data_IF_268164134993
#
_entry.id   IF_268164134993
#
_cell.length_a   1.000
_cell.length_b   1.000
_cell.length_c   1.000
_cell.angle_alpha   90.00
_cell.angle_beta   90.00
_cell.angle_gamma   90.00
#
_symmetry.space_group_name_H-M   'P 1'
#
loop_
_entity.id
_entity.type
_entity.pdbx_description
1 polymer ?
#
# COMPACT_ATOMS: atom_id res chain seq x y z
N UNK A 1 31.84 30.13 -12.03
CA UNK A 1 32.63 29.38 -11.37
C UNK A 1 32.30 27.79 -11.79
N UNK A 2 32.07 27.89 -13.28
CA UNK A 2 32.02 26.20 -13.77
C UNK A 2 33.71 25.13 -13.57
N UNK A 3 33.20 23.95 -13.44
CA UNK A 3 34.34 23.14 -13.09
C UNK A 3 33.22 21.78 -13.59
N UNK A 4 33.94 21.19 -14.92
CA UNK A 4 33.88 19.89 -15.34
C UNK A 4 34.54 18.95 -14.86
N UNK A 5 33.62 18.09 -14.66
CA UNK A 5 34.07 16.52 -14.40
C UNK A 5 33.42 15.75 -14.97
N UNK A 6 33.77 14.93 -16.54
CA UNK A 6 34.96 13.97 -16.67
C UNK A 6 34.16 12.59 -16.88
N UNK A 7 33.69 12.19 -18.13
CA UNK A 7 33.03 11.32 -18.28
C UNK A 7 34.14 9.95 -17.91
N UNK A 8 33.57 8.60 -17.96
CA UNK A 8 34.16 7.45 -17.94
C UNK A 8 33.29 6.26 -19.07
N UNK A 9 33.86 6.49 -20.40
CA UNK A 9 33.60 5.43 -20.60
C UNK A 9 34.01 3.87 -20.06
N UNK A 10 33.02 3.06 -19.86
CA UNK A 10 33.59 1.55 -19.71
C UNK A 10 32.99 1.04 -20.83
N UNK A 11 34.33 0.27 -21.43
CA UNK A 11 34.03 -0.41 -22.80
C UNK A 11 33.67 -1.70 -21.58
N UNK A 12 32.45 -2.25 -22.33
CA UNK A 12 31.83 -3.89 -21.81
C UNK A 12 32.63 -5.14 -23.11
N UNK A 13 33.00 -6.10 -22.60
CA UNK A 13 33.80 -6.94 -23.88
C UNK A 13 32.27 -7.16 -23.93
N UNK A 14 32.06 -7.81 -25.50
CA UNK A 14 31.68 -8.13 -26.70
C UNK A 14 31.14 -9.18 -26.44
N UNK A 15 30.35 -10.78 -25.65
CA UNK A 15 30.18 -11.37 -24.96
C UNK A 15 29.57 -12.20 -26.47
N UNK A 16 30.36 -12.87 -26.57
CA UNK A 16 30.16 -14.24 -27.75
C UNK A 16 28.66 -14.27 -28.33
N UNK A 17 28.33 -14.99 -29.28
CA UNK A 17 26.77 -15.17 -29.79
C UNK A 17 26.70 -16.29 -29.47
N UNK A 18 26.32 -16.70 -28.70
CA UNK A 18 25.41 -17.96 -28.48
C UNK A 18 24.20 -17.86 -28.98
N UNK A 19 24.60 -18.74 -30.58
CA UNK A 19 23.24 -18.47 -31.31
C UNK A 19 22.51 -19.93 -30.97
N UNK A 20 21.59 -19.63 -29.71
CA UNK A 20 20.42 -20.54 -29.34
C UNK A 20 19.31 -20.46 -30.47
N UNK A 21 19.89 -21.97 -31.54
CA UNK A 21 18.65 -22.08 -32.55
C UNK A 21 17.45 -21.70 -32.10
N UNK A 22 16.81 -20.42 -32.85
CA UNK A 22 15.41 -20.29 -33.03
C UNK A 22 14.70 -21.50 -33.46
N UNK A 23 13.83 -21.92 -32.68
CA UNK A 23 13.19 -23.14 -32.66
C UNK A 23 11.89 -22.25 -33.95
N UNK A 24 12.31 -22.49 -35.45
CA UNK A 24 11.05 -22.53 -36.12
C UNK A 24 9.28 -22.29 -35.95
N UNK A 25 9.22 -21.30 -35.20
CA UNK A 25 7.43 -20.79 -34.84
C UNK A 25 7.15 -21.19 -36.82
N UNK A 26 6.04 -22.31 -36.30
CA UNK A 26 5.66 -22.78 -37.35
C UNK A 26 4.87 -21.83 -37.40
N UNK A 27 4.94 -21.01 -38.65
CA UNK A 27 3.60 -19.94 -39.22
C UNK A 27 1.88 -21.01 -39.39
N UNK A 28 1.40 -20.71 -38.85
CA UNK A 28 -0.21 -21.30 -39.26
C UNK A 28 -0.94 -20.85 -40.14
N UNK A 29 -1.52 -21.14 -41.27
CA UNK A 29 -2.10 -20.91 -42.62
C UNK A 29 -2.99 -19.64 -42.43
N UNK A 30 -2.90 -18.30 -42.82
CA UNK A 30 -3.89 -17.15 -42.36
C UNK A 30 -5.48 -18.01 -42.35
N UNK A 31 -5.84 -17.60 -41.48
CA UNK A 31 -7.54 -17.93 -41.58
C UNK A 31 -8.21 -18.83 -40.41
N UNK A 32 -7.34 -19.55 -39.49
CA UNK A 32 -7.58 -20.68 -38.95
C UNK A 32 -6.94 -20.32 -37.22
N UNK A 33 -7.37 -19.23 -36.67
CA UNK A 33 -6.98 -18.83 -34.69
C UNK A 33 -7.80 -19.62 -34.19
N UNK A 34 -8.34 -20.52 -34.49
CA UNK A 34 -9.44 -20.76 -33.51
C UNK A 34 -8.70 -22.97 -33.21
N UNK A 35 -7.52 -22.81 -33.37
CA UNK A 35 -6.68 -24.20 -32.76
C UNK A 35 -5.73 -23.96 -31.56
N UNK A 36 -5.46 -22.48 -31.25
CA UNK A 36 -4.54 -21.58 -30.79
C UNK A 36 -4.60 -22.49 -29.59
N UNK A 37 -3.66 -22.61 -28.88
CA UNK A 37 -3.66 -23.60 -27.16
C UNK A 37 -2.87 -22.50 -26.44
N UNK A 38 -3.05 -23.13 -25.01
CA UNK A 38 -1.92 -22.20 -23.73
C UNK A 38 -0.65 -22.40 -24.51
N UNK A 39 0.39 -21.43 -24.37
CA UNK A 39 1.45 -21.63 -25.00
C UNK A 39 2.11 -21.01 -26.27
N UNK A 40 0.75 -21.15 -27.15
CA UNK A 40 0.96 -20.52 -28.50
C UNK A 40 1.04 -18.78 -28.65
N UNK A 41 1.53 -18.80 -29.73
CA UNK A 41 1.96 -17.35 -30.15
C UNK A 41 0.40 -16.72 -31.01
N UNK A 42 -0.07 -15.63 -30.56
CA UNK A 42 -0.68 -14.96 -31.58
C UNK A 42 0.35 -13.55 -32.78
N UNK A 43 0.04 -14.25 -33.86
CA UNK A 43 0.69 -13.93 -34.58
C UNK A 43 0.69 -12.39 -34.96
N UNK A 44 -0.44 -11.68 -34.89
CA UNK A 44 -1.08 -10.43 -35.33
C UNK A 44 -0.83 -9.18 -33.88
N UNK A 45 -0.81 -10.02 -32.73
CA UNK A 45 -0.98 -8.99 -31.80
C UNK A 45 0.89 -9.02 -31.27
N UNK A 46 1.55 -10.19 -31.42
CA UNK A 46 2.93 -10.68 -30.87
C UNK A 46 2.56 -11.22 -29.66
N UNK A 47 1.35 -11.49 -29.18
CA UNK A 47 1.51 -12.18 -27.37
C UNK A 47 1.48 -13.51 -27.79
N UNK A 48 2.05 -13.99 -26.61
CA UNK A 48 2.08 -15.42 -26.12
C UNK A 48 0.68 -15.80 -25.22
N UNK A 49 0.10 -16.68 -25.23
CA UNK A 49 -1.42 -17.01 -25.19
C UNK A 49 -1.27 -17.82 -23.61
N UNK A 50 -1.22 -16.83 -22.62
CA UNK A 50 -1.19 -17.60 -21.01
C UNK A 50 -2.29 -18.60 -20.55
N UNK A 51 -3.31 -18.14 -20.73
CA UNK A 51 -4.57 -18.90 -20.79
C UNK A 51 -5.87 -18.69 -21.99
N UNK A 52 -6.30 -19.77 -22.04
CA UNK A 52 -7.46 -19.78 -23.26
C UNK A 52 -8.70 -19.86 -22.38
N UNK A 53 -9.32 -18.83 -22.36
CA UNK A 53 -10.71 -19.02 -21.95
C UNK A 53 -11.60 -19.41 -22.48
N UNK A 54 -11.94 -19.09 -23.96
CA UNK A 54 -12.65 -19.81 -24.72
C UNK A 54 -12.21 -19.46 -25.67
N UNK A 55 -12.39 -20.79 -27.18
CA UNK A 55 -12.38 -20.37 -28.55
C UNK A 55 -13.03 -21.37 -28.98
N UNK A 56 -14.19 -20.19 -30.11
CA UNK A 56 -15.16 -21.16 -31.09
C UNK A 56 -15.17 -20.66 -32.48
N UNK A 57 -15.28 -20.98 -33.38
CA UNK A 57 -14.97 -20.70 -35.13
C UNK A 57 -15.68 -19.04 -35.15
N UNK A 58 -16.53 -18.70 -34.14
CA UNK A 58 -16.65 -17.08 -34.67
C UNK A 58 -15.67 -16.23 -33.52
N UNK A 59 -15.41 -16.76 -32.45
CA UNK A 59 -14.52 -15.46 -31.75
C UNK A 59 -13.47 -16.32 -30.69
N UNK A 60 -12.73 -15.72 -30.34
CA UNK A 60 -11.73 -16.04 -28.91
C UNK A 60 -11.42 -15.09 -27.99
N UNK A 61 -11.35 -15.41 -26.72
CA UNK A 61 -10.91 -14.47 -25.74
C UNK A 61 -10.03 -15.56 -25.08
N UNK A 62 -8.77 -14.83 -24.34
CA UNK A 62 -7.54 -15.13 -23.95
C UNK A 62 -6.40 -14.31 -23.20
N UNK A 63 -6.05 -14.61 -22.18
CA UNK A 63 -5.13 -13.76 -21.25
C UNK A 63 -3.91 -13.92 -21.68
N UNK A 64 -3.07 -13.03 -21.82
CA UNK A 64 -1.88 -13.26 -22.81
C UNK A 64 -0.80 -12.99 -22.05
N UNK A 65 0.32 -13.10 -21.84
CA UNK A 65 1.69 -13.72 -21.37
C UNK A 65 2.13 -12.40 -20.25
N UNK A 66 1.08 -10.83 -20.51
CA UNK A 66 1.84 -9.86 -20.05
C UNK A 66 0.41 -9.50 -18.98
N UNK A 67 -0.52 -10.16 -18.57
CA UNK A 67 -2.30 -10.61 -17.86
C UNK A 67 -3.20 -9.45 -18.61
N UNK A 68 -2.93 -9.15 -19.95
CA UNK A 68 -3.30 -8.54 -20.74
C UNK A 68 -4.83 -9.78 -20.94
N UNK A 69 -6.31 -9.08 -21.34
CA UNK A 69 -7.52 -9.78 -21.94
C UNK A 69 -7.05 -9.51 -23.19
N UNK A 70 -7.46 -10.36 -23.85
CA UNK A 70 -7.06 -10.16 -25.64
C UNK A 70 -8.19 -10.89 -26.24
N UNK A 71 -9.06 -10.53 -27.29
CA UNK A 71 -10.34 -11.00 -27.75
C UNK A 71 -9.85 -10.69 -29.40
N UNK A 72 -10.46 -11.65 -30.10
CA UNK A 72 -11.14 -11.30 -31.52
C UNK A 72 -12.10 -12.24 -31.85
N UNK A 73 -12.80 -11.28 -32.91
CA UNK A 73 -13.79 -12.26 -33.31
C UNK A 73 -13.64 -12.10 -35.21
N UNK A 74 -14.45 -12.98 -36.11
CA UNK A 74 -14.84 -13.19 -37.51
C UNK A 74 -15.66 -12.06 -37.76
N UNK A 75 -15.77 -11.46 -39.27
CA UNK A 75 -16.07 -10.50 -39.41
C UNK A 75 -17.89 -10.98 -39.92
N UNK A 76 -18.14 -12.26 -39.49
CA UNK A 76 -19.43 -12.97 -39.65
C UNK A 76 -20.07 -12.63 -37.90
N UNK A 77 -19.12 -12.73 -37.38
CA UNK A 77 -19.27 -12.70 -36.11
C UNK A 77 -20.64 -11.42 -35.63
N UNK A 78 -21.83 -11.37 -35.27
CA UNK A 78 -22.42 -10.05 -34.65
C UNK A 78 -22.61 -9.91 -33.38
N UNK A 79 -21.55 -9.22 -32.62
CA UNK A 79 -21.70 -9.11 -31.07
C UNK A 79 -23.02 -8.36 -30.86
N UNK A 80 -23.15 -8.85 -29.36
CA UNK A 80 -24.86 -8.18 -29.17
C UNK A 80 -24.93 -6.21 -29.19
N UNK A 81 -25.56 -5.98 -28.87
CA UNK A 81 -25.66 -4.72 -28.20
C UNK A 81 -25.06 -3.59 -27.56
N UNK A 82 -25.14 -4.38 -26.49
CA UNK A 82 -24.34 -4.33 -24.78
C UNK A 82 -22.80 -4.62 -24.76
N UNK A 83 -22.89 -4.96 -25.70
CA UNK A 83 -20.72 -5.51 -25.83
C UNK A 83 -19.90 -4.46 -25.52
N UNK A 84 -20.19 -2.71 -26.18
CA UNK A 84 -19.65 -1.95 -25.77
C UNK A 84 -19.68 -1.57 -24.23
N UNK A 85 -20.63 -1.51 -24.00
CA UNK A 85 -20.82 -1.27 -22.01
C UNK A 85 -20.09 -2.68 -21.59
N UNK A 86 -19.93 -3.30 -21.92
CA UNK A 86 -19.25 -4.43 -21.43
C UNK A 86 -17.60 -4.40 -21.59
N UNK A 87 -17.03 -4.06 -22.52
CA UNK A 87 -15.60 -3.71 -23.03
C UNK A 87 -15.42 -2.19 -22.13
N UNK A 88 -16.49 -1.98 -21.73
CA UNK A 88 -16.18 -0.58 -20.79
C UNK A 88 -15.74 -0.91 -19.74
N UNK A 89 -16.52 -1.98 -19.03
CA UNK A 89 -16.55 -2.45 -17.95
C UNK A 89 -15.06 -3.38 -17.99
N UNK A 90 -14.71 -3.81 -18.57
CA UNK A 90 -13.80 -4.90 -19.01
C UNK A 90 -12.31 -4.06 -18.48
N UNK A 91 -12.29 -3.03 -19.27
CA UNK A 91 -11.48 -1.89 -19.67
C UNK A 91 -11.32 -1.08 -17.76
N UNK A 92 -12.08 -1.04 -16.97
CA UNK A 92 -12.38 -0.33 -15.72
C UNK A 92 -11.61 -1.40 -15.33
N UNK A 93 -11.92 -2.43 -14.81
CA UNK A 93 -11.53 -3.48 -14.30
C UNK A 93 -10.25 -3.64 -14.22
N UNK A 94 -9.87 -4.03 -15.49
CA UNK A 94 -8.70 -3.95 -15.71
C UNK A 94 -7.55 -2.98 -15.39
N UNK A 95 -8.08 -1.52 -15.49
CA UNK A 95 -7.18 -0.73 -15.19
C UNK A 95 -7.11 -1.13 -13.41
N UNK A 96 -8.00 -1.17 -12.81
CA UNK A 96 -8.13 -1.01 -11.09
C UNK A 96 -7.63 -2.39 -10.43
N UNK A 97 -7.26 -3.28 -11.33
CA UNK A 97 -6.51 -4.73 -11.09
C UNK A 97 -5.06 -4.20 -10.97
N UNK A 98 -4.43 -2.72 -11.11
CA UNK A 98 -3.24 -3.12 -11.59
C UNK A 98 -2.08 -2.42 -10.12
N UNK A 99 -2.96 -2.73 -9.15
CA UNK A 99 -2.29 -2.78 -7.64
C UNK A 99 -1.78 -4.61 -7.11
N UNK A 100 -2.22 -5.11 -8.00
CA UNK A 100 -1.99 -6.46 -7.20
C UNK A 100 -0.68 -7.42 -7.85
N UNK A 101 0.14 -7.32 -6.86
CA UNK A 101 1.62 -7.75 -7.23
C UNK A 101 1.56 -8.98 -7.69
N UNK A 102 0.81 -9.96 -7.01
CA UNK A 102 1.40 -11.41 -7.30
C UNK A 102 0.06 -11.83 -8.51
N UNK A 103 1.35 -12.50 -9.58
CA UNK A 103 1.12 -12.86 -10.66
C UNK A 103 -0.09 -14.18 -11.09
N UNK A 104 -0.32 -14.77 -9.87
CA UNK A 104 -1.12 -15.76 -9.81
C UNK A 104 -2.39 -15.14 -9.68
N UNK A 105 -2.28 -14.29 -8.57
CA UNK A 105 -4.09 -13.84 -8.21
C UNK A 105 -4.39 -12.75 -9.30
N UNK A 106 -3.40 -12.29 -9.70
CA UNK A 106 -3.69 -11.21 -10.93
C UNK A 106 -4.50 -12.13 -12.24
N UNK A 107 -3.80 -13.16 -12.87
CA UNK A 107 -4.16 -14.08 -13.63
C UNK A 107 -5.09 -14.78 -13.45
N UNK A 108 -6.18 -14.80 -12.43
CA UNK A 108 -6.97 -15.50 -11.73
C UNK A 108 -7.93 -14.37 -11.64
N UNK A 109 -7.64 -13.24 -11.67
CA UNK A 109 -8.92 -12.18 -11.75
C UNK A 109 -8.86 -11.73 -13.24
N UNK A 110 -7.96 -11.71 -14.08
CA UNK A 110 -7.67 -11.51 -15.27
C UNK A 110 -8.79 -12.54 -16.19
N UNK A 111 -8.82 -14.20 -16.05
CA UNK A 111 -9.50 -14.77 -16.31
C UNK A 111 -10.64 -14.88 -15.87
N UNK A 112 -11.30 -14.67 -14.99
CA UNK A 112 -12.62 -14.37 -14.58
C UNK A 112 -13.22 -13.01 -15.23
N UNK A 113 -13.07 -11.52 -15.44
CA UNK A 113 -13.07 -10.77 -16.51
C UNK A 113 -13.12 -11.28 -17.61
N UNK A 114 -11.79 -11.63 -18.63
CA UNK A 114 -12.20 -12.58 -20.00
C UNK A 114 -13.23 -13.94 -20.04
N UNK A 115 -13.60 -14.44 -18.73
CA UNK A 115 -15.00 -15.22 -18.84
C UNK A 115 -16.05 -14.25 -18.65
N UNK A 116 -15.84 -13.07 -18.52
CA UNK A 116 -17.32 -12.43 -18.77
C UNK A 116 -17.40 -11.59 -20.21
N UNK A 117 -16.18 -11.67 -20.55
CA UNK A 117 -16.48 -10.97 -21.72
C UNK A 117 -16.79 -12.15 -23.31
N UNK A 118 -16.20 -13.24 -22.62
CA UNK A 118 -16.60 -14.56 -23.39
C UNK A 118 -18.04 -14.47 -23.48
N UNK A 119 -18.93 -14.53 -22.11
CA UNK A 119 -20.26 -14.51 -22.30
C UNK A 119 -20.57 -13.84 -23.04
N UNK A 120 -20.24 -12.80 -23.04
CA UNK A 120 -20.80 -11.47 -23.40
C UNK A 120 -20.54 -11.98 -25.45
N UNK A 121 -19.85 -12.55 -26.01
CA UNK A 121 -19.51 -13.28 -27.36
C UNK A 121 -19.88 -14.14 -27.76
N UNK A 122 -20.23 -14.75 -26.32
CA UNK A 122 -21.55 -15.94 -26.68
C UNK A 122 -22.94 -15.44 -26.49
N UNK A 123 -22.95 -14.61 -26.69
CA UNK A 123 -24.60 -13.92 -27.11
C UNK A 123 -25.49 -14.64 -25.58
N UNK A 124 -25.03 -14.37 -24.53
CA UNK A 124 -25.78 -14.85 -23.04
C UNK A 124 -26.36 -13.32 -22.69
N UNK A 125 -27.33 -13.77 -22.07
CA UNK A 125 -28.05 -12.18 -21.33
C UNK A 125 -27.15 -11.16 -20.90
N UNK A 126 -27.18 -10.17 -21.20
CA UNK A 126 -26.81 -9.22 -20.70
C UNK A 126 -26.48 -9.18 -18.86
N UNK A 127 -27.34 -9.12 -18.12
CA UNK A 127 -27.25 -9.57 -16.53
C UNK A 127 -26.74 -10.75 -16.14
N UNK A 128 -26.17 -11.93 -16.78
CA UNK A 128 -25.67 -12.72 -16.32
C UNK A 128 -24.19 -12.22 -16.66
N UNK A 129 -23.61 -11.16 -17.76
CA UNK A 129 -22.57 -10.87 -18.62
C UNK A 129 -21.87 -10.12 -16.85
N UNK A 130 -22.64 -9.18 -16.42
CA UNK A 130 -22.95 -7.66 -15.78
C UNK A 130 -22.54 -8.44 -14.12
N UNK A 131 -23.51 -9.31 -13.84
CA UNK A 131 -23.05 -10.35 -12.81
C UNK A 131 -21.76 -10.56 -12.19
N UNK A 132 -21.28 -11.33 -13.36
CA UNK A 132 -19.88 -12.06 -13.18
C UNK A 132 -18.93 -10.95 -12.93
N UNK A 133 -19.18 -9.70 -13.91
CA UNK A 133 -17.77 -8.54 -13.97
C UNK A 133 -18.02 -7.71 -12.25
N UNK A 134 -19.58 -7.46 -11.96
CA UNK A 134 -19.54 -6.88 -10.78
C UNK A 134 -19.11 -7.97 -9.46
N UNK A 135 -18.87 -9.14 -9.49
CA UNK A 135 -18.33 -10.26 -8.66
C UNK A 135 -17.07 -10.09 -8.83
N UNK A 136 -16.30 -10.04 -9.37
CA UNK A 136 -15.05 -9.60 -9.82
C UNK A 136 -14.49 -8.19 -9.52
N UNK A 137 -15.31 -6.87 -9.62
CA UNK A 137 -15.41 -5.75 -8.86
C UNK A 137 -15.38 -5.99 -7.64
N UNK A 138 -16.18 -6.49 -6.89
CA UNK A 138 -16.63 -6.92 -5.19
C UNK A 138 -15.08 -7.36 -4.95
N UNK A 139 -14.48 -8.39 -5.74
CA UNK A 139 -13.20 -8.96 -5.48
C UNK A 139 -12.15 -8.07 -5.47
N UNK A 140 -12.07 -7.85 -6.43
CA UNK A 140 -11.06 -6.13 -6.62
C UNK A 140 -10.98 -5.57 -4.99
N UNK A 141 -12.35 -5.08 -4.87
CA UNK A 141 -12.80 -4.03 -3.91
C UNK A 141 -11.91 -4.53 -2.25
N UNK A 142 -12.36 -5.81 -2.48
CA UNK A 142 -12.20 -6.44 -1.15
C UNK A 142 -10.43 -6.00 -0.55
N UNK A 143 -9.63 -7.10 -2.28
CA UNK A 143 -8.29 -7.05 -1.90
C UNK A 143 -7.67 -5.90 -2.25
N UNK A 144 -8.03 -4.05 -2.64
CA UNK A 144 -7.89 -2.93 -2.52
C UNK A 144 -7.46 -1.97 -1.12
N UNK A 145 -8.93 -3.28 -0.51
CA UNK A 145 -8.68 -2.55 1.12
C UNK A 145 -7.88 -3.18 1.93
N UNK A 146 -7.35 -4.92 1.65
CA UNK A 146 -6.44 -5.96 2.30
C UNK A 146 -5.06 -5.05 2.15
N UNK A 147 -4.52 -4.88 0.61
CA UNK A 147 -3.54 -4.11 0.37
C UNK A 147 -3.01 -3.06 0.73
N UNK A 148 -4.03 -2.20 0.74
CA UNK A 148 -4.16 -0.66 0.99
C UNK A 148 -3.72 -0.75 3.03
N UNK A 149 -4.32 -1.22 3.54
CA UNK A 149 -4.27 -1.55 4.82
C UNK A 149 -2.44 -2.32 5.04
N UNK A 150 -1.93 -3.73 4.43
CA UNK A 150 -0.96 -4.09 4.49
C UNK A 150 -0.07 -3.05 4.79
N UNK A 151 0.03 -2.13 3.29
CA UNK A 151 1.32 -1.36 3.06
C UNK A 151 0.88 -0.05 4.57
N UNK A 152 -0.28 0.39 5.02
CA UNK A 152 -0.15 1.33 5.87
C UNK A 152 0.52 0.78 7.17
N UNK A 153 -0.08 -0.53 7.40
CA UNK A 153 0.39 -0.79 8.72
C UNK A 153 1.79 -1.67 9.25
N UNK A 154 1.90 -1.82 7.99
CA UNK A 154 3.64 -2.03 8.00
C UNK A 154 4.41 -1.06 8.39
N UNK A 155 4.52 0.23 7.57
CA UNK A 155 4.77 1.36 8.00
C UNK A 155 4.72 1.68 9.59
N UNK A 156 3.50 2.01 10.18
CA UNK A 156 3.15 2.05 10.98
C UNK A 156 4.15 0.76 12.22
N UNK A 157 3.84 -0.05 12.02
CA UNK A 157 4.94 -1.48 12.90
C UNK A 157 6.74 -0.92 12.49
N UNK A 158 7.05 -0.87 11.14
CA UNK A 158 8.42 -0.54 11.12
C UNK A 158 8.69 0.76 11.98
N UNK A 159 8.09 1.14 12.27
CA UNK A 159 8.57 2.94 12.40
C UNK A 159 8.54 2.54 14.30
N UNK A 160 7.32 2.22 14.86
CA UNK A 160 7.32 1.87 16.09
C UNK A 160 7.49 0.89 16.64
N UNK A 161 8.39 -0.21 16.16
CA UNK A 161 9.25 -1.69 16.41
C UNK A 161 10.90 -0.73 16.25
N UNK A 162 11.22 0.00 15.47
CA UNK A 162 12.32 0.83 15.83
C UNK A 162 12.51 1.73 16.70
N UNK A 163 11.44 2.02 16.99
CA UNK A 163 11.22 2.85 18.31
C UNK A 163 11.03 2.32 19.92
N UNK A 164 10.61 0.85 19.96
CA UNK A 164 10.74 -0.04 20.47
C UNK A 164 12.02 -0.39 20.88
N UNK A 165 12.76 -0.92 19.70
CA UNK A 165 13.79 -1.38 19.32
C UNK A 165 15.14 -0.24 20.68
N UNK A 166 14.94 0.63 20.13
CA UNK A 166 15.60 2.43 20.16
C UNK A 166 15.54 2.57 22.04
N UNK A 167 13.79 2.24 22.55
CA UNK A 167 13.24 2.22 23.78
C UNK A 167 14.61 1.09 24.51
N UNK A 168 14.40 -0.05 24.50
CA UNK A 168 15.16 -1.10 24.80
C UNK A 168 16.10 -1.10 25.31
N UNK A 169 17.13 -0.62 24.08
CA UNK A 169 18.47 -0.18 23.71
C UNK A 169 18.88 0.99 24.62
N UNK A 170 18.09 1.98 24.76
CA UNK A 170 17.88 2.88 25.56
C UNK A 170 18.02 2.93 27.20
N UNK A 171 17.55 2.00 27.82
CA UNK A 171 17.21 1.40 28.88
C UNK A 171 18.21 0.77 29.16
N UNK A 172 18.71 -0.53 28.57
CA UNK A 172 20.12 -1.41 28.79
C UNK A 172 21.31 -0.38 28.98
N UNK A 173 21.12 1.02 27.89
CA UNK A 173 22.17 1.81 28.53
C UNK A 173 21.50 2.87 29.29
N UNK A 174 21.12 2.40 30.18
CA UNK A 174 20.97 4.04 31.12
C UNK A 174 21.67 4.71 31.85
N UNK A 175 23.07 3.48 32.28
CA UNK A 175 24.12 4.30 33.01
C UNK A 175 24.56 5.33 32.07
N UNK A 176 25.27 4.64 31.00
CA UNK A 176 25.92 5.30 29.86
C UNK A 176 24.73 6.57 29.57
N UNK A 177 24.00 6.60 28.69
CA UNK A 177 22.70 7.55 28.30
C UNK A 177 22.80 9.02 29.77
N UNK A 178 22.70 8.66 30.96
CA UNK A 178 22.77 9.39 31.47
C UNK A 178 23.33 10.08 32.38
N UNK A 179 24.38 9.61 32.02
CA UNK A 179 25.66 9.91 32.18
C UNK A 179 26.27 11.29 30.97
N UNK A 180 25.70 10.95 29.36
CA UNK A 180 26.50 11.57 28.52
C UNK A 180 24.67 13.24 28.31
N UNK A 181 23.84 12.23 28.25
CA UNK A 181 22.87 13.50 28.28
C UNK A 181 22.13 14.14 29.35
N UNK A 182 22.37 13.32 30.31
CA UNK A 182 21.83 13.92 31.79
C UNK A 182 20.42 13.53 31.67
N UNK A 183 20.04 13.31 33.63
CA UNK A 183 18.48 12.57 33.64
C UNK A 183 17.23 13.32 33.54
N UNK A 184 17.09 14.61 33.02
CA UNK A 184 16.17 14.97 32.63
C UNK A 184 15.76 14.42 30.91
N UNK A 185 16.83 14.76 30.32
CA UNK A 185 17.06 14.59 28.89
C UNK A 185 16.74 13.12 28.42
N UNK A 186 17.15 12.23 29.10
CA UNK A 186 16.80 10.37 29.18
C UNK A 186 15.54 10.34 29.32
N UNK A 187 14.80 10.69 30.81
CA UNK A 187 13.38 10.46 30.79
C UNK A 187 12.35 11.24 30.03
N UNK A 188 12.88 12.22 29.01
CA UNK A 188 12.12 13.02 28.10
C UNK A 188 12.46 11.50 26.41
N UNK A 189 13.71 11.54 26.36
CA UNK A 189 13.77 10.71 25.31
C UNK A 189 12.62 9.33 25.46
N UNK A 190 12.69 8.72 26.36
CA UNK A 190 11.80 7.15 26.91
C UNK A 190 10.62 7.39 27.22
N UNK A 191 10.06 9.06 27.26
CA UNK A 191 8.39 9.33 26.96
C UNK A 191 8.23 9.37 25.46
N UNK A 192 9.10 9.91 24.83
CA UNK A 192 8.85 10.18 23.37
C UNK A 192 8.60 8.68 22.67
N UNK A 193 9.39 7.83 22.75
CA UNK A 193 10.00 6.11 22.20
C UNK A 193 8.32 5.50 22.82
N UNK A 194 7.99 5.75 24.07
CA UNK A 194 6.77 5.40 24.65
C UNK A 194 5.15 5.71 24.34
N UNK A 195 5.71 7.33 23.43
CA UNK A 195 4.35 7.84 22.49
C UNK A 195 4.05 7.10 21.33
N UNK A 196 5.59 6.29 20.88
CA UNK A 196 5.07 5.44 19.60
C UNK A 196 4.30 4.03 19.76
N UNK A 197 4.25 3.70 20.92
CA UNK A 197 3.34 2.70 21.40
C UNK A 197 1.82 2.90 21.15
N UNK A 198 1.66 4.03 22.35
CA UNK A 198 0.59 4.69 21.89
C UNK A 198 -0.15 5.34 20.78
N UNK A 199 0.82 5.59 20.30
CA UNK A 199 0.38 5.58 18.55
C UNK A 199 -0.23 4.88 17.48
N UNK A 200 0.42 3.95 17.91
CA UNK A 200 0.28 2.18 17.44
C UNK A 200 -0.91 1.99 17.21
N UNK A 201 -1.31 2.25 18.71
CA UNK A 201 -2.56 1.55 19.58
C UNK A 201 -3.65 2.81 18.93
N UNK A 202 -3.57 4.01 18.83
CA UNK A 202 -4.65 4.83 18.23
C UNK A 202 -4.79 4.23 16.71
N UNK A 203 -3.93 3.98 15.77
CA UNK A 203 -3.76 3.85 14.66
C UNK A 203 -4.64 2.32 14.22
N UNK A 204 -4.05 1.29 15.34
CA UNK A 204 -5.16 0.06 15.28
C UNK A 204 -6.17 0.46 15.77
N UNK A 205 -6.66 1.25 16.42
CA UNK A 205 -8.12 1.23 17.27
C UNK A 205 -8.76 2.09 16.14
N UNK A 206 -8.34 3.30 15.19
CA UNK A 206 -9.25 3.82 14.10
C UNK A 206 -9.31 3.32 12.71
N UNK A 207 -8.54 2.06 12.98
CA UNK A 207 -8.23 1.70 11.04
C UNK A 207 -9.74 1.02 10.31
N UNK A 208 -10.53 0.55 10.88
CA UNK A 208 -11.97 0.67 10.57
C UNK A 208 -12.63 1.82 9.87
N UNK A 209 -12.33 2.84 10.37
CA UNK A 209 -12.76 4.12 10.12
C UNK A 209 -12.33 4.53 8.64
N UNK A 210 -10.87 4.43 7.98
CA UNK A 210 -10.05 5.24 7.11
C UNK A 210 -10.62 4.17 5.63
N UNK A 211 -11.08 4.94 4.56
CA UNK A 211 -11.37 4.74 3.67
C UNK A 211 -9.78 4.78 2.72
N UNK A 212 -9.19 3.90 2.53
CA UNK A 212 -8.37 3.24 2.23
C UNK A 212 -8.53 2.57 0.44
N UNK A 213 -7.57 3.14 -0.54
CA UNK A 213 -7.80 3.24 -1.78
C UNK A 213 -6.46 2.80 -2.25
N UNK A 214 -5.77 1.47 -2.49
CA UNK A 214 -4.33 0.68 -3.07
C UNK A 214 -3.98 1.15 -4.67
N UNK A 215 -4.76 1.47 -5.02
CA UNK A 215 -4.39 2.98 -6.31
C UNK A 215 -3.82 4.08 -6.22
N UNK A 216 -4.20 4.52 -5.33
CA UNK A 216 -3.64 6.19 -4.85
C UNK A 216 -1.94 5.11 -4.74
N UNK A 217 -1.33 4.69 -4.75
CA UNK A 217 0.07 3.98 -4.67
C UNK A 217 0.67 3.82 -3.06
N UNK A 218 1.23 3.01 -3.04
CA UNK A 218 2.21 2.33 -2.10
C UNK A 218 2.79 3.61 -1.22
N UNK A 219 3.25 4.80 -1.86
CA UNK A 219 4.08 6.00 -0.66
C UNK A 219 2.87 6.47 0.17
N UNK A 220 1.69 6.97 -0.69
CA UNK A 220 0.65 7.34 0.31
C UNK A 220 0.42 7.03 1.54
N UNK A 221 -0.04 5.98 1.12
CA UNK A 221 -0.66 4.57 2.17
C UNK A 221 0.81 4.96 3.64
N UNK A 222 1.88 4.84 2.89
CA UNK A 222 3.20 4.43 4.06
C UNK A 222 3.66 5.89 4.60
N UNK A 223 3.01 6.82 3.96
CA UNK A 223 3.64 7.99 4.40
C UNK A 223 2.62 8.57 5.54
N UNK A 224 0.79 7.99 5.36
CA UNK A 224 -0.04 8.19 5.95
C UNK A 224 -0.34 7.39 7.43
N UNK A 225 0.55 6.40 7.40
CA UNK A 225 1.20 5.59 8.63
C UNK A 225 2.16 6.12 9.42
N UNK A 226 3.15 6.83 8.79
CA UNK A 226 4.21 7.34 9.37
C UNK A 226 3.76 8.86 10.14
N UNK A 227 2.94 9.73 9.44
CA UNK A 227 2.75 10.48 9.77
C UNK A 227 1.79 10.71 11.03
N UNK A 228 0.98 9.66 11.37
CA UNK A 228 0.16 9.27 12.79
C UNK A 228 0.99 8.95 13.87
N UNK A 229 2.21 8.04 13.58
CA UNK A 229 3.02 7.63 14.59
C UNK A 229 4.11 8.78 14.92
N UNK A 230 4.21 10.04 13.53
CA UNK A 230 5.13 11.20 14.12
C UNK A 230 4.08 12.05 14.95
N UNK A 231 2.86 12.25 14.37
CA UNK A 231 2.14 13.28 15.35
C UNK A 231 1.84 12.24 16.98
N UNK A 232 2.04 10.85 16.98
CA UNK A 232 1.69 10.99 18.41
C UNK A 232 3.17 11.01 19.48
N UNK A 233 4.42 11.03 18.12
CA UNK A 233 5.62 10.91 19.06
C UNK A 233 5.86 12.37 19.92
N UNK A 234 5.63 13.71 18.79
CA UNK A 234 5.66 14.81 18.89
C UNK A 234 4.46 15.67 20.42
N UNK A 235 3.15 14.61 20.40
CA UNK A 235 2.03 14.59 21.78
C UNK A 235 3.12 14.23 22.63
N UNK A 236 3.80 12.83 22.71
CA UNK A 236 4.31 12.71 24.19
C UNK A 236 5.75 13.51 24.30
N UNK A 237 6.77 14.04 23.06
CA UNK A 237 7.30 14.57 23.36
C UNK A 237 6.73 16.32 24.47
N UNK A 238 6.02 16.75 23.72
CA UNK A 238 5.31 18.01 24.55
C UNK A 238 4.75 17.52 25.98
N UNK A 239 3.95 16.48 26.39
CA UNK A 239 3.18 15.67 27.69
C UNK A 239 4.93 15.46 28.41
N UNK A 240 6.10 15.32 27.83
CA UNK A 240 7.61 14.62 28.68
C UNK A 240 7.96 16.38 29.10
N UNK A 241 7.98 17.12 28.43
CA UNK A 241 8.51 18.41 28.69
C UNK A 241 7.69 18.98 29.83
N UNK A 242 6.18 19.34 29.31
CA UNK A 242 5.48 19.79 30.62
C UNK A 242 5.66 18.69 32.08
N UNK A 243 5.87 17.49 32.16
CA UNK A 243 6.15 17.22 33.15
C UNK A 243 7.45 17.43 33.42
N UNK A 244 8.79 17.54 32.53
CA UNK A 244 9.79 18.19 33.51
C UNK A 244 9.99 19.63 33.77
N UNK A 245 8.98 20.65 33.43
CA UNK A 245 8.82 21.75 32.99
C UNK A 245 7.74 22.23 34.61
N UNK A 246 7.66 21.18 35.30
CA UNK A 246 6.26 20.63 36.19
C UNK A 246 5.11 21.15 36.39
N UNK A 247 4.30 21.84 35.01
CA UNK A 247 3.12 22.21 34.38
C UNK A 247 2.26 21.21 35.11
N UNK A 248 2.56 19.55 34.37
CA UNK A 248 1.17 18.36 34.69
C UNK A 248 1.42 18.30 36.47
N UNK A 249 2.33 18.72 37.15
CA UNK A 249 3.03 18.07 38.40
C UNK A 249 3.11 19.07 39.30
N UNK A 250 2.79 19.93 39.35
CA UNK A 250 3.38 21.12 40.21
C UNK A 250 2.45 21.36 41.73
N UNK A 251 2.77 20.87 42.32
CA UNK A 251 1.82 20.32 43.70
C UNK A 251 1.38 19.13 44.04
N UNK A 252 1.37 18.00 43.32
CA UNK A 252 1.10 17.00 43.77
C UNK A 252 2.02 15.64 43.97
N UNK A 253 2.27 15.46 45.04
CA UNK A 253 2.94 14.55 45.15
C UNK A 253 2.41 12.92 44.68
N UNK A 254 2.74 12.30 44.46
CA UNK A 254 1.98 10.90 43.98
C UNK A 254 2.56 9.82 44.53
N UNK A 255 2.71 9.01 45.51
CA UNK A 255 3.34 8.12 46.00
C UNK A 255 3.93 6.98 45.50
N UNK A 256 3.92 7.37 44.21
CA UNK A 256 4.74 6.22 43.09
C UNK A 256 5.82 6.62 42.28
N UNK A 257 6.25 6.23 41.52
CA UNK A 257 7.73 6.48 40.59
C UNK A 257 6.89 7.38 39.56
N UNK A 258 7.15 8.97 39.27
CA UNK A 258 7.33 9.63 38.68
C UNK A 258 7.96 9.54 37.25
N UNK A 259 8.65 8.78 37.07
CA UNK A 259 9.09 8.25 35.34
C UNK A 259 8.01 7.23 35.19
N UNK A 260 6.88 6.49 36.17
CA UNK A 260 6.40 5.28 35.30
C UNK A 260 5.13 5.93 34.63
N UNK A 261 4.55 7.16 35.76
CA UNK A 261 3.23 8.05 35.76
C UNK A 261 3.63 9.40 34.34
N UNK A 262 4.91 9.70 34.16
CA UNK A 262 5.20 10.30 32.96
C UNK A 262 5.23 9.54 31.79
N UNK A 263 5.71 8.34 31.72
CA UNK A 263 5.85 7.06 30.64
C UNK A 263 4.11 6.72 30.19
N UNK A 264 3.38 6.54 30.71
CA UNK A 264 1.67 6.49 31.59
C UNK A 264 0.98 7.50 30.50
N UNK A 265 1.17 8.62 30.86
CA UNK A 265 0.81 9.93 29.96
C UNK A 265 1.35 9.97 28.72
N UNK A 266 2.61 9.42 28.39
CA UNK A 266 3.51 9.87 27.08
C UNK A 266 2.46 8.82 26.33
N UNK A 267 2.06 7.78 26.65
CA UNK A 267 1.55 6.67 25.60
C UNK A 267 0.32 6.97 25.59
N UNK A 268 -0.34 7.30 26.48
CA UNK A 268 -1.88 8.01 26.41
C UNK A 268 -1.75 9.63 25.14
N UNK A 269 -0.61 10.12 25.82
CA UNK A 269 -0.90 11.30 24.45
C UNK A 269 -0.48 10.85 23.17
N UNK A 270 0.37 9.74 23.16
CA UNK A 270 0.57 9.43 21.75
C UNK A 270 -0.61 8.07 21.18
N UNK A 271 -1.45 8.27 21.73
CA UNK A 271 -3.10 7.06 21.95
C UNK A 271 -4.01 8.88 21.34
N UNK A 272 -3.73 9.74 21.41
CA UNK A 272 -4.59 10.62 21.38
C UNK A 272 -4.54 12.19 20.44
N UNK A 273 -4.79 11.54 18.95
CA UNK A 273 -4.61 12.47 17.97
C UNK A 273 -5.14 14.11 18.42
N UNK A 274 -5.87 13.95 19.43
CA UNK A 274 -6.90 14.80 20.16
C UNK A 274 -5.98 15.73 21.48
N UNK A 275 -4.80 15.30 22.12
CA UNK A 275 -4.58 15.72 23.76
C UNK A 275 -3.79 16.84 22.83
N UNK A 276 -3.07 16.86 21.56
CA UNK A 276 -2.16 18.05 21.63
C UNK A 276 -3.08 19.10 21.66
N UNK A 277 -3.74 19.75 20.69
CA UNK A 277 -4.40 20.85 20.52
C UNK A 277 -5.26 21.33 22.27
N UNK A 278 -5.70 20.19 22.86
CA UNK A 278 -6.42 20.46 24.08
C UNK A 278 -5.44 20.70 25.03
N UNK A 279 -4.48 20.45 24.90
CA UNK A 279 -3.14 21.11 26.01
C UNK A 279 -2.59 22.38 25.83
N UNK A 280 -2.25 22.40 24.30
CA UNK A 280 -2.05 23.94 23.88
C UNK A 280 -3.17 24.80 24.39
N UNK A 281 -4.50 24.51 23.96
CA UNK A 281 -5.25 25.46 24.80
C UNK A 281 -5.34 25.73 26.16
N UNK A 282 -5.02 24.41 26.79
CA UNK A 282 -5.33 24.90 28.42
C UNK A 282 -3.75 25.67 28.64
N UNK A 283 -2.33 25.45 27.79
CA UNK A 283 -1.13 26.20 28.26
C UNK A 283 -1.82 27.57 27.67
N UNK A 284 -2.57 28.11 27.14
CA UNK A 284 -2.78 29.61 26.22
C UNK A 284 -3.76 30.06 27.43
N UNK A 285 -4.65 29.23 27.65
CA UNK A 285 -5.32 29.76 28.90
C UNK A 285 -4.66 30.15 29.77
N UNK A 286 -3.61 28.97 30.56
CA UNK A 286 -3.27 29.73 31.50
C UNK A 286 -2.21 30.77 31.58
N UNK A 287 -1.40 30.47 30.28
CA UNK A 287 -0.21 31.93 29.91
C UNK A 287 -1.40 33.27 30.21
N UNK A 288 -2.56 33.01 30.07
CA UNK A 288 -3.43 34.43 29.81
C UNK A 288 -3.89 35.11 31.35
N UNK A 289 -4.00 33.62 32.27
CA UNK A 289 -4.33 34.02 33.30
C UNK A 289 -3.19 34.93 34.12
N UNK A 290 -2.01 33.79 34.17
CA UNK A 290 -1.11 34.96 34.83
C UNK A 290 -0.58 35.76 34.63
N UNK A 291 -0.95 36.88 33.24
CA UNK A 291 -0.42 38.31 33.03
C UNK A 291 -2.14 39.13 33.83
N UNK A 292 -2.82 38.47 34.32
CA UNK A 292 -3.56 39.38 35.09
C UNK A 292 -3.52 39.39 36.64
N UNK A 293 -2.31 39.25 37.35
CA UNK A 293 -1.94 39.45 38.29
C UNK A 293 -1.08 39.83 38.61
#
# INVERSE_FOLDING_TARGET
MLDRAAARHCDTPVSEDTNEAAVPSKQLPEGHHFHLKNGDHHAELNKTIQDLVLSTDSYFVYVASDHSIQWSTTDEHQAPEYFGEILSRVAILEARSGFIEDPNTLGNIRRQIAEGLARCLGNHRKSDCFALLDEVDRLLAARNKETAWKWYFTAAYKVTGACAVGLVLLWLARAYAVSFIGRAAFEVSLGILCGAIGALLSVTTRASRIVMDANAGQQIHQLEGLSRIGAGLIGALFVALSFQGGLIMGGVQFPGSRLAMMLAFCIAAGASERLVPSLVDKIERSALSADRH
#
